data_IF_388056187937
#
_entry.id   IF_388056187937
#
_cell.length_a   1.000
_cell.length_b   1.000
_cell.length_c   1.000
_cell.angle_alpha   90.00
_cell.angle_beta   90.00
_cell.angle_gamma   90.00
#
_symmetry.space_group_name_H-M   'P 1'
#
loop_
_entity.id
_entity.type
_entity.pdbx_description
1 polymer ?
#
# COMPACT_ATOMS: atom_id res chain seq x y z
N UNK A 1 -0.99 1.68 -19.98
CA UNK A 1 0.07 1.44 -18.83
C UNK A 1 0.68 2.85 -18.89
N UNK A 2 1.24 3.38 -18.00
CA UNK A 2 1.78 4.67 -18.43
C UNK A 2 3.50 4.59 -18.29
N UNK A 3 3.82 3.90 -19.36
CA UNK A 3 5.12 3.62 -19.91
C UNK A 3 5.95 4.78 -19.12
N UNK A 4 6.14 5.69 -19.14
CA UNK A 4 6.84 6.91 -18.63
C UNK A 4 6.50 7.58 -17.24
N UNK A 5 6.06 6.66 -16.80
CA UNK A 5 5.93 6.81 -15.19
C UNK A 5 7.15 7.02 -14.32
N UNK A 6 7.46 8.56 -13.98
CA UNK A 6 8.98 8.86 -13.17
C UNK A 6 8.80 7.95 -12.04
N UNK A 7 10.18 7.46 -12.09
CA UNK A 7 10.49 6.39 -11.32
C UNK A 7 10.62 5.13 -11.61
N UNK A 8 9.19 4.85 -12.58
CA UNK A 8 8.89 3.55 -13.68
C UNK A 8 8.03 3.26 -12.42
N UNK A 9 8.68 1.40 -12.22
CA UNK A 9 7.77 0.41 -10.57
C UNK A 9 7.76 0.79 -9.56
N UNK A 10 9.14 2.09 -9.23
CA UNK A 10 8.66 2.66 -8.29
C UNK A 10 8.16 3.75 -7.71
N UNK A 11 7.33 4.27 -9.25
CA UNK A 11 6.39 5.30 -8.95
C UNK A 11 5.58 5.19 -7.85
N UNK A 12 5.16 6.05 -6.74
CA UNK A 12 4.71 5.49 -5.83
C UNK A 12 3.47 5.60 -5.86
N UNK A 13 2.91 5.88 -6.84
CA UNK A 13 0.84 5.48 -7.23
C UNK A 13 1.55 4.15 -7.64
N UNK A 14 1.97 3.41 -8.09
CA UNK A 14 2.52 2.42 -8.12
C UNK A 14 3.16 1.18 -7.31
N UNK A 15 3.96 1.36 -6.61
CA UNK A 15 4.48 0.77 -5.31
C UNK A 15 4.60 1.73 -4.10
N UNK A 16 3.40 1.12 -3.02
CA UNK A 16 3.26 1.97 -1.99
C UNK A 16 4.71 2.21 -1.00
N UNK A 17 5.84 1.36 -1.21
CA UNK A 17 6.61 0.73 -0.33
C UNK A 17 8.32 1.47 -1.52
N UNK A 18 7.91 2.65 -2.20
CA UNK A 18 9.21 3.24 -2.79
C UNK A 18 9.78 4.36 -1.91
N UNK A 19 10.95 4.25 -2.07
CA UNK A 19 11.71 5.57 -1.10
C UNK A 19 10.73 7.15 -0.92
N UNK A 20 10.38 6.66 -1.91
CA UNK A 20 9.40 8.72 -1.92
C UNK A 20 7.99 8.62 -2.06
N UNK A 21 7.66 7.02 -1.27
CA UNK A 21 6.10 7.20 -1.49
C UNK A 21 5.77 7.61 0.36
N UNK A 22 4.28 8.24 0.54
CA UNK A 22 4.26 8.56 1.75
C UNK A 22 3.60 7.11 2.74
N UNK A 23 3.77 7.75 3.51
CA UNK A 23 4.11 6.89 5.19
C UNK A 23 2.25 6.38 4.79
N UNK A 24 2.21 4.48 5.27
CA UNK A 24 0.66 4.47 5.31
C UNK A 24 -0.03 4.41 6.68
N UNK A 25 0.62 5.07 7.45
CA UNK A 25 0.19 5.93 8.63
C UNK A 25 -0.74 7.14 8.21
N UNK A 26 -0.77 7.95 7.51
CA UNK A 26 -1.41 8.79 6.84
C UNK A 26 -2.61 8.20 5.68
N UNK A 27 -3.07 7.23 5.87
CA UNK A 27 -4.62 6.35 5.43
C UNK A 27 -5.83 7.19 5.41
N UNK A 28 -6.58 8.04 4.80
CA UNK A 28 -7.54 8.60 5.59
C UNK A 28 -8.74 7.43 5.68
N UNK A 29 -8.83 6.67 5.48
CA UNK A 29 -10.18 5.52 5.54
C UNK A 29 -9.71 5.26 7.70
N UNK A 30 -10.95 5.02 8.54
CA UNK A 30 -11.53 4.15 8.85
C UNK A 30 -10.56 2.48 9.47
N UNK A 31 -11.33 2.15 8.13
CA UNK A 31 -11.36 1.03 7.97
C UNK A 31 -10.79 0.60 6.80
N UNK A 32 -9.83 -0.60 6.81
CA UNK A 32 -9.34 -1.90 5.47
C UNK A 32 -9.62 -2.55 4.94
N UNK A 33 -10.13 -3.46 4.16
CA UNK A 33 -9.62 -5.25 4.43
C UNK A 33 -9.09 -4.94 2.84
N UNK A 34 -8.15 -6.16 2.89
CA UNK A 34 -7.56 -6.90 2.47
C UNK A 34 -7.88 -7.70 1.97
N UNK A 35 -7.83 -8.55 0.41
CA UNK A 35 -8.18 -9.78 -0.16
C UNK A 35 -7.25 -10.45 -0.90
N UNK A 36 -6.84 -11.62 -0.99
CA UNK A 36 -5.97 -12.08 -2.16
C UNK A 36 -6.24 -13.06 -2.39
N UNK A 37 -5.88 -13.93 -3.81
CA UNK A 37 -6.75 -14.89 -4.37
C UNK A 37 -5.37 -16.02 -4.18
N UNK A 38 -5.67 -17.27 -3.80
CA UNK A 38 -4.34 -18.07 -3.59
C UNK A 38 -3.65 -18.05 -4.90
N UNK A 39 -3.89 -18.39 -5.85
CA UNK A 39 -3.02 -18.40 -7.12
C UNK A 39 -2.99 -16.90 -7.92
N UNK A 40 -2.80 -16.18 -7.32
CA UNK A 40 -2.37 -14.73 -7.79
C UNK A 40 -0.79 -14.77 -7.79
N UNK A 41 -0.20 -14.13 -8.96
CA UNK A 41 1.30 -14.04 -9.00
C UNK A 41 1.68 -12.94 -8.06
N UNK A 42 1.00 -11.95 -7.84
CA UNK A 42 1.23 -11.05 -6.67
C UNK A 42 0.57 -11.37 -5.41
N UNK A 43 0.29 -12.32 -4.91
CA UNK A 43 -0.61 -12.32 -3.89
C UNK A 43 0.48 -11.76 -2.63
N UNK A 44 1.97 -12.47 -2.51
CA UNK A 44 2.85 -12.25 -1.43
C UNK A 44 2.99 -10.42 -1.63
N UNK A 45 2.59 -9.34 -2.36
CA UNK A 45 2.43 -8.41 -2.44
C UNK A 45 1.11 -7.54 -1.34
N UNK A 46 0.16 -8.17 -1.42
CA UNK A 46 -1.21 -7.63 -0.75
C UNK A 46 -1.02 -7.99 0.12
N UNK A 47 -0.42 -9.35 1.07
CA UNK A 47 -0.19 -9.92 1.80
C UNK A 47 1.16 -8.48 2.80
N UNK A 48 2.09 -8.02 2.25
CA UNK A 48 3.20 -7.30 2.48
C UNK A 48 2.36 -6.31 2.79
N UNK A 49 1.22 -5.63 2.12
CA UNK A 49 0.44 -4.22 2.50
C UNK A 49 -0.07 -4.58 3.02
N UNK A 50 -1.08 -5.31 3.61
CA UNK A 50 -1.38 -6.09 4.95
C UNK A 50 -0.88 -5.70 6.23
N UNK A 51 0.96 -6.34 6.24
CA UNK A 51 1.47 -6.29 7.11
C UNK A 51 1.99 -4.66 7.72
N UNK A 52 2.02 -4.33 6.20
CA UNK A 52 2.76 -2.81 6.50
C UNK A 52 2.03 -1.73 7.03
N UNK A 53 0.79 -1.71 6.83
CA UNK A 53 -0.55 -1.06 7.28
C UNK A 53 -0.49 -1.23 8.69
N UNK A 54 -0.52 -2.42 9.16
CA UNK A 54 -0.29 -3.15 10.41
C UNK A 54 0.80 -2.30 11.05
N UNK A 55 1.72 -2.31 10.99
CA UNK A 55 2.83 -1.92 11.48
C UNK A 55 3.60 -0.33 11.03
N UNK A 56 2.35 0.36 10.49
CA UNK A 56 2.69 1.51 10.03
C UNK A 56 2.14 2.88 11.42
N UNK A 57 1.62 2.36 12.16
CA UNK A 57 0.96 3.13 13.33
C UNK A 57 -0.35 3.34 12.60
N UNK A 58 -0.97 3.27 11.61
CA UNK A 58 -2.27 3.38 10.95
C UNK A 58 -2.81 3.19 12.11
N UNK A 59 -3.83 4.00 12.81
CA UNK A 59 -5.13 3.68 13.70
C UNK A 59 -6.53 3.73 13.07
N UNK A 60 -6.84 2.35 13.41
CA UNK A 60 -8.71 2.52 13.37
C UNK A 60 -9.85 3.42 14.35
N UNK A 61 -9.43 4.64 13.65
CA UNK A 61 -10.44 5.42 14.17
C UNK A 61 -9.70 6.46 14.64
N UNK A 62 -8.93 7.42 13.83
CA UNK A 62 -8.30 8.82 13.84
C UNK A 62 -9.21 9.80 13.27
N UNK A 63 -10.35 10.23 13.45
CA UNK A 63 -10.80 11.28 12.99
C UNK A 63 -9.97 12.50 13.21
N UNK A 64 -9.80 13.60 12.13
CA UNK A 64 -10.05 15.06 12.69
C UNK A 64 -10.97 15.20 13.68
#
# INVERSE_FOLDING_TARGET
MYPNAPGGVDNPLINPFAPEAPSLATLGCSKIIVCVAEKDSIRDRGVWYYQAVKNSGWHVGGGV
#
